data_IF_073884402931
#
_entry.id   IF_073884402931
#
_cell.length_a   1.000
_cell.length_b   1.000
_cell.length_c   1.000
_cell.angle_alpha   90.00
_cell.angle_beta   90.00
_cell.angle_gamma   90.00
#
_symmetry.space_group_name_H-M   'P 1'
#
loop_
_entity.id
_entity.type
_entity.pdbx_description
1 polymer ?
#
# COMPACT_ATOMS: atom_id res chain seq x y z
N UNK A 1 56.64 -66.02 -14.11
CA UNK A 1 55.18 -65.24 -14.37
C UNK A 1 55.36 -63.87 -13.84
N UNK A 2 55.92 -62.73 -14.34
CA UNK A 2 55.29 -62.04 -14.47
C UNK A 2 53.89 -61.45 -13.44
N UNK A 3 53.65 -60.32 -13.10
CA UNK A 3 54.40 -58.54 -13.10
C UNK A 3 54.81 -57.73 -12.56
N UNK A 4 55.55 -56.39 -11.88
CA UNK A 4 55.85 -55.01 -12.94
C UNK A 4 54.46 -53.91 -12.34
N UNK A 5 55.23 -53.04 -11.55
CA UNK A 5 55.41 -51.48 -11.81
C UNK A 5 54.30 -51.16 -10.98
N UNK A 6 54.71 -50.20 -9.97
CA UNK A 6 54.35 -49.05 -9.53
C UNK A 6 53.02 -48.20 -8.80
N UNK A 7 52.75 -48.23 -7.79
CA UNK A 7 51.28 -47.73 -6.83
C UNK A 7 51.64 -46.30 -7.34
N UNK A 8 50.18 -45.89 -7.63
CA UNK A 8 49.63 -44.95 -8.13
C UNK A 8 48.90 -44.25 -6.88
N UNK A 9 49.68 -43.07 -6.46
CA UNK A 9 48.98 -42.36 -5.43
C UNK A 9 47.39 -41.78 -6.24
N UNK A 10 46.36 -42.09 -4.85
CA UNK A 10 44.90 -41.05 -5.57
C UNK A 10 44.94 -39.70 -5.57
N UNK A 11 44.34 -38.93 -6.58
CA UNK A 11 44.71 -37.91 -6.43
C UNK A 11 43.31 -37.04 -5.41
N UNK A 12 44.25 -35.97 -4.96
CA UNK A 12 43.55 -35.23 -3.87
C UNK A 12 42.24 -34.93 -4.66
N UNK A 13 41.48 -35.30 -3.92
CA UNK A 13 39.77 -34.28 -4.35
C UNK A 13 39.94 -32.58 -3.20
N UNK A 14 40.45 -31.83 -4.64
CA UNK A 14 40.00 -30.77 -3.72
C UNK A 14 38.82 -30.37 -4.17
N UNK A 15 38.56 -30.15 -2.10
CA UNK A 15 36.51 -29.92 -2.07
C UNK A 15 36.32 -28.66 -2.51
N UNK A 16 36.33 -28.03 -3.74
CA UNK A 16 35.59 -26.77 -4.52
C UNK A 16 34.92 -26.28 -3.02
N UNK A 17 35.18 -25.17 -1.95
CA UNK A 17 34.22 -24.22 -1.39
C UNK A 17 33.61 -23.49 -2.76
N UNK A 18 32.26 -23.66 -3.25
CA UNK A 18 31.04 -22.92 -3.40
C UNK A 18 31.24 -21.76 -2.24
N UNK A 19 31.65 -20.54 -2.60
CA UNK A 19 31.38 -19.34 -2.20
C UNK A 19 29.96 -18.98 -2.44
N UNK A 20 28.84 -19.26 -1.56
CA UNK A 20 27.96 -18.80 -1.82
C UNK A 20 27.71 -17.55 -1.90
N UNK A 21 28.23 -16.29 -2.87
CA UNK A 21 28.23 -15.39 -2.56
C UNK A 21 27.13 -14.54 -2.71
N UNK A 22 27.14 -14.05 -1.12
CA UNK A 22 25.82 -13.58 -0.34
C UNK A 22 25.63 -12.23 -1.53
N UNK A 23 24.07 -12.71 -2.22
CA UNK A 23 23.29 -11.44 -2.77
C UNK A 23 23.11 -10.26 -1.70
N UNK A 24 23.91 -9.40 -1.69
CA UNK A 24 23.87 -8.42 -0.75
C UNK A 24 23.01 -7.79 -1.41
N UNK A 25 21.82 -8.05 -1.00
CA UNK A 25 20.23 -6.93 -1.80
C UNK A 25 20.52 -5.84 -0.82
N UNK A 26 21.00 -4.49 -1.82
CA UNK A 26 21.31 -3.03 -1.51
C UNK A 26 19.89 -2.69 -1.93
N UNK A 27 18.65 -3.45 -0.93
CA UNK A 27 17.67 -2.96 -1.22
C UNK A 27 17.22 -1.94 -0.07
N UNK A 28 18.26 -1.03 -0.26
CA UNK A 28 18.08 0.61 0.86
C UNK A 28 18.42 1.34 -0.23
N UNK A 29 17.23 1.76 -1.36
CA UNK A 29 17.09 3.09 -1.63
C UNK A 29 17.22 3.94 -0.66
N UNK A 30 17.90 4.87 -0.77
CA UNK A 30 17.81 6.28 0.24
C UNK A 30 16.35 6.59 0.07
N UNK A 31 15.77 6.10 1.49
CA UNK A 31 14.22 6.64 1.41
C UNK A 31 14.63 7.91 2.40
N UNK A 32 14.14 9.28 1.24
CA UNK A 32 13.69 10.44 1.56
C UNK A 32 13.35 10.41 2.91
N UNK A 33 14.14 10.90 3.83
CA UNK A 33 13.60 11.05 5.24
C UNK A 33 12.14 12.14 4.91
N UNK A 34 10.62 11.36 5.41
CA UNK A 34 9.73 12.26 5.29
C UNK A 34 9.20 12.40 6.37
N UNK A 35 8.38 13.73 6.50
CA UNK A 35 7.52 13.97 7.83
C UNK A 35 6.47 14.09 7.49
N UNK A 36 5.70 14.09 8.49
CA UNK A 36 3.90 13.79 8.45
C UNK A 36 3.59 15.46 9.17
N UNK A 37 2.82 16.04 8.42
CA UNK A 37 2.26 17.37 9.46
C UNK A 37 0.74 16.82 8.78
N UNK A 38 -0.03 17.43 9.69
CA UNK A 38 -1.17 17.89 9.88
C UNK A 38 -2.27 19.10 9.36
N UNK A 39 -1.11 19.95 9.36
CA UNK A 39 -1.71 21.28 8.85
C UNK A 39 -0.44 22.02 8.13
N UNK A 40 -0.52 22.83 7.19
CA UNK A 40 0.73 23.93 7.04
C UNK A 40 0.94 24.68 8.26
N UNK A 41 0.14 24.86 8.98
CA UNK A 41 0.69 25.92 10.26
C UNK A 41 2.02 24.87 11.19
N UNK A 42 1.52 23.34 11.04
CA UNK A 42 2.42 22.26 11.92
C UNK A 42 3.82 22.40 10.78
N UNK A 43 3.85 22.67 9.58
CA UNK A 43 4.87 22.41 8.89
C UNK A 43 5.28 23.84 8.94
N UNK A 44 5.04 25.04 9.15
CA UNK A 44 5.43 26.24 9.47
C UNK A 44 6.30 26.44 10.66
N UNK A 45 5.53 26.51 12.06
CA UNK A 45 6.21 25.88 13.02
C UNK A 45 7.43 25.00 12.82
N UNK A 46 7.75 23.81 11.92
CA UNK A 46 8.55 23.22 12.32
C UNK A 46 9.93 23.88 11.79
N UNK A 47 9.91 24.83 11.23
CA UNK A 47 10.21 25.72 10.51
C UNK A 47 10.72 25.55 8.58
N UNK A 48 10.43 25.13 8.31
CA UNK A 48 9.45 24.85 6.31
C UNK A 48 9.00 26.19 5.96
N UNK A 49 9.41 27.23 5.09
CA UNK A 49 8.88 28.33 4.58
C UNK A 49 7.24 28.08 4.11
N UNK A 50 6.35 29.26 4.37
CA UNK A 50 4.79 29.03 4.76
C UNK A 50 5.17 28.60 3.30
N UNK A 51 5.11 29.22 1.79
CA UNK A 51 5.00 28.89 0.39
C UNK A 51 5.23 27.75 -0.14
N UNK A 52 6.05 26.90 0.71
CA UNK A 52 6.59 25.07 0.17
C UNK A 52 5.63 24.86 0.98
N UNK A 53 5.16 25.02 2.10
CA UNK A 53 4.45 23.94 3.31
C UNK A 53 2.94 24.24 2.01
N UNK A 54 2.69 25.53 2.01
CA UNK A 54 0.98 25.57 1.32
C UNK A 54 1.25 24.76 -0.25
N UNK A 55 1.86 24.54 -0.80
CA UNK A 55 2.38 23.54 -2.24
C UNK A 55 2.05 22.34 -2.07
N UNK A 56 3.11 21.87 -1.19
CA UNK A 56 3.17 20.48 -0.58
C UNK A 56 1.72 20.09 -0.40
N UNK A 57 0.96 20.73 0.27
CA UNK A 57 -0.34 20.73 0.86
C UNK A 57 -1.52 20.61 -0.21
N UNK A 58 -1.03 21.83 -1.30
CA UNK A 58 -2.06 21.55 -2.38
C UNK A 58 -1.39 20.53 -2.79
N UNK A 59 -0.26 19.83 -3.52
CA UNK A 59 0.20 18.87 -3.76
C UNK A 59 -0.46 17.32 -3.63
N UNK A 60 -0.49 17.42 -2.13
CA UNK A 60 -1.17 16.17 -1.58
C UNK A 60 -2.73 16.26 -1.53
N UNK A 61 -3.14 17.26 -1.40
CA UNK A 61 -4.67 17.29 -1.80
C UNK A 61 -5.09 17.19 -3.34
N UNK A 62 -4.59 17.27 -4.05
CA UNK A 62 -4.59 17.02 -5.71
C UNK A 62 -4.56 15.73 -5.70
N UNK A 63 -3.63 14.94 -4.88
CA UNK A 63 -3.44 13.71 -5.01
C UNK A 63 -4.41 12.77 -4.09
N UNK A 64 -4.86 13.28 -3.16
CA UNK A 64 -5.91 12.56 -2.34
C UNK A 64 -7.05 12.65 -3.15
N UNK A 65 -8.03 13.84 -3.93
CA UNK A 65 -8.42 13.59 -5.08
C UNK A 65 -8.63 12.16 -5.80
N UNK A 66 -7.93 12.54 -6.46
CA UNK A 66 -7.20 11.14 -7.59
C UNK A 66 -6.93 9.85 -6.86
N UNK A 67 -5.93 9.40 -5.77
CA UNK A 67 -5.63 8.11 -5.24
C UNK A 67 -6.30 7.73 -3.73
N UNK A 68 -7.16 8.91 -3.39
CA UNK A 68 -8.20 7.96 -2.56
C UNK A 68 -8.97 7.06 -2.18
N UNK A 69 -8.94 6.10 -1.51
CA UNK A 69 -10.06 4.87 -1.52
C UNK A 69 -11.11 5.37 -1.35
N UNK A 70 -12.09 4.85 -2.25
CA UNK A 70 -13.56 5.12 -3.37
C UNK A 70 -14.08 4.11 -2.39
N UNK A 71 -15.47 4.64 -2.00
CA UNK A 71 -16.44 3.92 -1.16
C UNK A 71 -17.54 4.28 -2.26
N UNK A 72 -18.30 3.05 -2.56
CA UNK A 72 -19.97 3.54 -3.16
C UNK A 72 -20.36 4.14 -2.06
N UNK A 73 -20.62 3.99 -1.40
CA UNK A 73 -21.94 5.04 0.09
C UNK A 73 -21.08 5.46 1.42
N UNK A 74 -21.42 6.46 1.98
CA UNK A 74 -20.91 7.32 2.81
C UNK A 74 -20.94 6.38 4.66
N UNK A 75 -21.72 5.54 4.42
CA UNK A 75 -21.61 4.65 5.67
C UNK A 75 -20.35 3.56 5.73
N UNK A 76 -20.12 3.31 4.50
CA UNK A 76 -19.33 2.33 3.90
C UNK A 76 -17.57 2.85 4.12
N UNK A 77 -17.71 4.29 4.08
CA UNK A 77 -16.54 4.99 4.40
C UNK A 77 -16.58 5.46 5.68
N UNK A 78 -17.33 5.38 6.37
CA UNK A 78 -17.91 5.91 8.23
C UNK A 78 -17.66 4.57 8.92
N UNK A 79 -18.19 3.25 8.44
CA UNK A 79 -17.54 2.47 8.94
C UNK A 79 -16.24 1.94 9.09
N UNK A 80 -15.30 2.31 8.19
CA UNK A 80 -13.41 2.24 8.04
C UNK A 80 -12.98 3.86 8.81
N UNK A 81 -13.41 4.77 8.47
CA UNK A 81 -12.74 5.91 9.01
C UNK A 81 -13.18 6.50 9.97
N UNK A 82 -14.88 6.61 10.21
CA UNK A 82 -15.16 6.85 11.39
C UNK A 82 -16.50 7.74 10.91
N UNK A 83 -17.17 8.02 11.49
CA UNK A 83 -18.63 8.99 11.50
C UNK A 83 -17.99 10.42 11.15
N UNK A 84 -18.63 11.41 10.35
CA UNK A 84 -18.42 12.47 9.89
C UNK A 84 -17.08 12.51 9.14
N UNK A 85 -16.13 11.54 9.10
CA UNK A 85 -14.54 11.40 8.31
C UNK A 85 -14.72 11.26 6.74
N UNK A 86 -15.87 11.18 6.22
CA UNK A 86 -15.73 11.09 4.52
C UNK A 86 -16.62 12.50 4.01
N UNK A 87 -16.50 12.89 2.54
CA UNK A 87 -16.30 13.81 1.72
C UNK A 87 -16.95 12.98 0.60
N UNK A 88 -18.27 13.13 -0.31
CA UNK A 88 -18.94 13.40 -1.26
C UNK A 88 -18.30 13.94 -2.38
N UNK A 89 -17.86 12.79 -3.62
CA UNK A 89 -16.89 13.38 -4.66
C UNK A 89 -17.94 12.82 -6.13
N UNK A 90 -17.91 14.18 -6.93
CA UNK A 90 -18.94 13.20 -8.31
C UNK A 90 -18.18 12.23 -8.94
N UNK A 91 -18.87 11.80 -9.74
CA UNK A 91 -18.18 11.09 -10.50
C UNK A 91 -17.92 11.33 -12.06
N UNK A 92 -16.69 12.00 -12.40
CA UNK A 92 -16.67 12.47 -13.51
C UNK A 92 -15.96 11.30 -15.04
N UNK A 93 -15.96 10.27 -14.89
CA UNK A 93 -14.94 9.32 -15.36
C UNK A 93 -16.25 8.65 -16.35
N UNK A 94 -17.30 9.16 -16.54
CA UNK A 94 -18.22 8.48 -17.77
C UNK A 94 -18.72 7.04 -17.69
N UNK A 95 -18.44 6.11 -16.27
CA UNK A 95 -18.85 5.38 -15.94
C UNK A 95 -20.34 5.26 -15.63
N UNK A 96 -20.80 6.39 -15.23
CA UNK A 96 -22.58 6.68 -14.91
C UNK A 96 -22.47 8.00 -14.02
N UNK A 97 -24.04 8.53 -14.31
CA UNK A 97 -24.40 9.10 -13.05
C UNK A 97 -24.41 8.62 -11.65
N UNK A 98 -23.73 9.66 -10.66
CA UNK A 98 -22.93 9.28 -9.31
C UNK A 98 -22.26 10.17 -8.48
N UNK A 99 -22.10 9.71 -7.03
CA UNK A 99 -20.77 10.39 -6.44
C UNK A 99 -19.95 9.20 -5.77
N UNK A 100 -19.19 9.38 -5.59
CA UNK A 100 -17.93 8.35 -4.49
C UNK A 100 -18.06 8.95 -3.49
N UNK A 101 -17.99 8.30 -2.06
CA UNK A 101 -17.27 8.89 -0.73
C UNK A 101 -15.46 8.45 -0.58
N UNK A 102 -15.12 9.48 -0.35
CA UNK A 102 -13.60 9.22 0.19
C UNK A 102 -13.84 9.89 1.51
N UNK A 103 -12.52 9.25 2.25
CA UNK A 103 -12.28 9.73 3.77
C UNK A 103 -11.73 10.72 3.89
N UNK A 104 -11.87 11.96 4.56
CA UNK A 104 -10.89 13.29 4.78
C UNK A 104 -9.46 12.94 4.82
N UNK A 105 -8.45 13.87 4.07
CA UNK A 105 -6.96 14.01 4.56
C UNK A 105 -6.90 13.79 5.65
N UNK A 106 -6.68 13.72 6.46
CA UNK A 106 -5.59 13.91 7.96
C UNK A 106 -4.15 14.55 8.30
N UNK A 107 -3.76 14.38 7.25
CA UNK A 107 -2.37 14.99 6.90
C UNK A 107 -1.59 14.69 5.63
N UNK A 108 -0.49 15.20 5.91
CA UNK A 108 0.12 15.02 4.22
C UNK A 108 1.96 14.95 4.59
N UNK A 109 2.43 14.43 3.97
CA UNK A 109 4.24 13.84 3.84
C UNK A 109 4.99 14.67 3.31
N UNK A 110 5.55 15.07 3.49
CA UNK A 110 6.90 15.97 3.28
C UNK A 110 7.93 15.69 3.24
N UNK A 111 8.57 15.44 2.02
CA UNK A 111 9.88 14.72 1.89
C UNK A 111 11.32 15.82 2.22
N UNK A 112 12.40 15.46 3.22
CA UNK A 112 13.51 16.66 3.47
C UNK A 112 13.80 17.01 2.67
N UNK A 113 13.86 16.90 1.58
CA UNK A 113 14.59 17.10 0.26
C UNK A 113 13.52 18.96 -0.04
N UNK A 114 12.21 18.54 0.24
CA UNK A 114 11.54 20.10 0.24
C UNK A 114 11.93 21.06 1.37
N UNK A 115 11.83 20.47 2.47
CA UNK A 115 11.89 20.79 3.68
C UNK A 115 13.03 22.26 3.82
N UNK A 116 13.89 21.64 3.04
CA UNK A 116 15.34 22.87 3.30
C UNK A 116 15.34 23.54 2.00
N UNK A 117 14.47 24.31 1.02
CA UNK A 117 14.38 24.63 -0.08
C UNK A 117 13.69 26.50 0.29
N UNK A 118 14.36 27.49 -0.09
CA UNK A 118 13.79 28.57 -0.30
C UNK A 118 12.07 28.60 -1.09
N UNK A 119 11.74 29.42 -1.23
CA UNK A 119 10.34 29.60 -2.44
C UNK A 119 11.07 29.06 -3.53
N UNK A 120 12.19 30.06 -3.89
CA UNK A 120 12.63 29.85 -5.14
C UNK A 120 13.17 28.65 -5.99
N UNK A 121 13.62 28.19 -4.25
CA UNK A 121 14.13 26.55 -5.26
C UNK A 121 13.47 25.80 -4.98
N UNK A 122 11.77 25.59 -4.34
CA UNK A 122 11.20 25.28 -4.42
C UNK A 122 10.25 24.83 -5.62
N UNK A 123 10.45 26.05 -6.44
CA UNK A 123 9.56 26.51 -7.54
C UNK A 123 10.51 25.77 -8.80
N UNK A 124 11.94 25.95 -8.75
CA UNK A 124 12.99 24.97 -9.86
C UNK A 124 12.26 23.34 -9.70
N UNK A 125 12.56 23.11 -8.00
CA UNK A 125 12.48 21.73 -7.75
C UNK A 125 11.52 20.65 -8.23
N UNK A 126 9.55 21.58 -8.24
CA UNK A 126 8.82 21.19 -8.47
C UNK A 126 8.67 20.93 -9.57
N UNK A 127 9.33 21.84 -10.69
CA UNK A 127 9.59 21.20 -11.95
C UNK A 127 10.53 20.22 -13.04
N UNK A 128 11.32 19.90 -11.51
CA UNK A 128 12.22 18.90 -12.01
C UNK A 128 11.49 17.60 -12.17
N UNK A 129 12.50 16.76 -12.87
CA UNK A 129 12.03 15.52 -12.92
C UNK A 129 12.11 14.28 -11.92
N UNK A 130 13.18 15.18 -10.92
CA UNK A 130 13.09 14.56 -9.67
C UNK A 130 12.32 14.96 -8.47
N UNK A 131 10.93 15.29 -8.69
CA UNK A 131 10.21 16.23 -7.74
C UNK A 131 9.42 14.87 -7.37
N UNK A 132 9.67 14.39 -5.57
CA UNK A 132 8.77 13.24 -5.29
C UNK A 132 7.68 14.55 -4.68
N UNK A 133 6.43 13.87 -5.39
CA UNK A 133 5.17 14.96 -5.08
C UNK A 133 4.77 14.52 -3.31
N UNK A 134 4.76 15.23 -2.35
CA UNK A 134 3.79 15.21 -1.14
C UNK A 134 2.64 14.11 -1.46
N UNK A 135 2.56 13.20 -0.36
CA UNK A 135 1.65 12.06 0.23
C UNK A 135 0.70 12.36 0.65
N UNK A 136 -0.91 12.01 0.24
CA UNK A 136 -1.23 12.76 1.48
C UNK A 136 -1.65 11.30 2.37
N UNK A 137 -1.95 11.52 3.77
CA UNK A 137 -2.12 10.28 4.60
C UNK A 137 -3.67 10.67 5.16
N UNK A 138 -3.96 9.21 5.42
CA UNK A 138 -5.73 9.09 6.17
C UNK A 138 -5.88 8.46 7.67
N UNK A 139 -6.84 8.62 8.10
CA UNK A 139 -6.36 8.11 9.49
C UNK A 139 -7.65 7.03 9.76
N UNK A 140 -7.58 5.97 9.91
CA UNK A 140 -8.83 5.34 10.07
C UNK A 140 -9.60 5.02 11.30
N UNK A 141 -10.60 5.00 11.65
CA UNK A 141 -11.44 4.63 13.25
C UNK A 141 -10.31 3.79 14.28
N UNK A 142 -9.37 2.99 13.76
CA UNK A 142 -8.71 2.47 14.87
C UNK A 142 -7.42 3.63 15.50
N UNK A 143 -7.29 4.41 14.65
CA UNK A 143 -5.96 5.50 14.07
C UNK A 143 -4.66 5.38 13.81
N UNK A 144 -5.06 4.19 12.84
CA UNK A 144 -3.99 3.44 12.15
C UNK A 144 -3.94 4.56 10.80
N UNK A 145 -2.58 5.30 10.41
CA UNK A 145 -1.89 5.79 9.47
C UNK A 145 -2.52 5.24 8.32
N UNK A 146 -2.85 5.45 7.23
CA UNK A 146 -2.54 5.07 5.55
C UNK A 146 -2.14 6.33 4.86
N UNK A 147 -1.98 5.45 3.62
CA UNK A 147 -0.52 6.61 2.82
C UNK A 147 -1.74 6.34 1.27
N UNK A 148 -2.29 7.28 0.60
CA UNK A 148 -2.49 6.94 -0.73
C UNK A 148 -1.71 6.48 -1.95
N UNK A 149 0.20 6.75 -1.54
CA UNK A 149 0.65 5.96 -2.82
C UNK A 149 0.36 4.40 -2.57
N UNK A 150 0.57 4.40 -4.32
CA UNK A 150 0.75 2.92 -4.91
C UNK A 150 1.82 2.11 -3.51
N UNK A 151 1.69 0.93 -2.87
CA UNK A 151 3.16 0.52 -2.65
C UNK A 151 4.15 0.18 -3.49
N UNK A 152 5.58 1.00 -3.20
CA UNK A 152 6.19 1.05 -4.11
C UNK A 152 6.74 -1.11 -4.06
N UNK A 153 6.53 -1.55 -5.37
CA UNK A 153 6.66 -2.64 -5.31
C UNK A 153 7.14 -3.41 -4.58
N UNK A 154 6.32 -4.45 -2.90
CA UNK A 154 6.65 -5.43 -2.30
C UNK A 154 5.89 -4.87 -0.87
N UNK A 155 5.03 -3.57 -0.67
CA UNK A 155 4.70 -3.49 0.69
C UNK A 155 2.64 -3.67 0.35
N UNK A 156 1.84 -3.96 1.83
CA UNK A 156 0.30 -4.67 1.83
C UNK A 156 -0.78 -4.29 0.56
N UNK A 157 -1.54 -4.83 0.83
CA UNK A 157 -2.43 -4.46 -0.20
C UNK A 157 -3.71 -3.69 0.14
N UNK A 158 -4.11 -2.74 -0.52
CA UNK A 158 -4.90 -1.34 -0.09
C UNK A 158 -6.38 -1.89 0.31
N UNK A 159 -6.77 -1.46 1.54
CA UNK A 159 -8.11 -2.07 1.38
C UNK A 159 -9.15 -2.57 0.93
N UNK A 160 -9.27 -3.51 0.67
CA UNK A 160 -10.03 -3.78 -0.76
C UNK A 160 -11.79 -3.56 -0.49
N UNK A 161 -12.52 -2.44 -1.02
CA UNK A 161 -14.05 -2.36 -0.60
C UNK A 161 -14.50 -4.05 -0.40
N UNK A 162 -15.14 -3.84 1.04
CA UNK A 162 -15.44 -5.13 1.50
C UNK A 162 -16.49 -5.56 0.50
N UNK A 163 -15.84 -6.66 -0.29
CA UNK A 163 -17.49 -7.37 -1.24
C UNK A 163 -17.91 -8.17 -0.31
N UNK A 164 -19.42 -7.65 0.20
CA UNK A 164 -20.56 -8.24 0.96
C UNK A 164 -20.96 -9.37 -0.29
N UNK A 165 -20.07 -10.56 -0.14
CA UNK A 165 -20.68 -11.55 -0.83
C UNK A 165 -21.97 -12.24 0.18
N UNK A 166 -23.16 -11.64 -0.71
CA UNK A 166 -24.04 -12.38 0.07
C UNK A 166 -24.39 -13.54 -0.19
N UNK A 167 -23.59 -14.48 0.54
CA UNK A 167 -24.21 -15.69 0.06
C UNK A 167 -25.55 -16.22 0.48
N UNK A 168 -26.38 -15.76 -0.05
CA UNK A 168 -27.72 -16.35 0.50
C UNK A 168 -27.50 -18.27 0.66
N UNK A 169 -27.18 -18.46 1.50
CA UNK A 169 -27.72 -19.66 2.25
C UNK A 169 -28.85 -20.33 1.73
N UNK A 170 -29.28 -20.72 0.88
CA UNK A 170 -30.55 -21.65 0.58
C UNK A 170 -30.54 -22.49 1.45
N UNK A 171 -31.02 -22.76 2.39
CA UNK A 171 -31.25 -23.66 3.44
C UNK A 171 -32.42 -24.49 2.40
N UNK A 172 -32.00 -25.54 1.50
CA UNK A 172 -32.88 -26.45 0.94
C UNK A 172 -32.51 -28.06 1.67
N UNK A 173 -33.20 -27.99 3.09
CA UNK A 173 -33.39 -29.54 3.51
C UNK A 173 -35.09 -29.89 3.62
N UNK A 174 -35.10 -30.95 3.38
CA UNK A 174 -36.48 -31.62 3.50
C UNK A 174 -36.57 -32.88 2.47
N UNK A 175 -36.54 -33.98 2.49
CA UNK A 175 -37.09 -34.90 1.63
C UNK A 175 -35.53 -36.25 0.58
N UNK A 176 -34.72 -36.40 1.25
CA UNK A 176 -33.93 -37.66 0.98
C UNK A 176 -34.59 -39.28 1.54
N UNK A 177 -35.07 -39.52 0.48
CA UNK A 177 -36.12 -40.80 0.53
C UNK A 177 -34.87 -41.53 0.83
N UNK A 178 -34.95 -42.59 2.05
CA UNK A 178 -34.31 -43.93 2.38
C UNK A 178 -35.35 -44.84 1.98
N UNK A 179 -34.75 -45.76 0.91
CA UNK A 179 -35.38 -47.02 0.40
C UNK A 179 -34.38 -48.07 1.48
N UNK A 180 -34.46 -48.39 2.26
CA UNK A 180 -33.69 -49.45 2.73
C UNK A 180 -34.01 -50.47 3.04
N UNK A 181 -33.67 -51.90 2.35
CA UNK A 181 -34.69 -53.35 2.23
C UNK A 181 -34.65 -53.80 3.26
N UNK A 182 -36.08 -54.74 3.07
CA UNK A 182 -36.15 -55.22 3.98
C UNK A 182 -35.59 -57.12 4.44
N UNK A 183 -35.12 -57.27 5.68
CA UNK A 183 -34.77 -58.79 5.74
C UNK A 183 -35.51 -58.83 7.29
N UNK A 184 -36.61 -59.74 7.14
CA UNK A 184 -37.06 -60.90 8.05
C UNK A 184 -37.24 -61.81 7.08
N UNK A 185 -37.15 -63.12 7.42
CA UNK A 185 -36.65 -64.07 8.62
C UNK A 185 -38.11 -64.73 8.45
N UNK A 186 -38.07 -66.01 7.98
CA UNK A 186 -38.72 -67.23 7.40
C UNK A 186 -38.31 -68.21 6.73
#
# INVERSE_FOLDING_TARGET
>A
MTKRFTGRRPPLLALGTIAAGGLVLTACGDQAEEKLFSSVDECVKWGVEQSVCQGEYQSALSQHLRDAPRFDGMAACEAEYGAGRCMTQPRTDGSGAGNFFIPFMTGYLVSSAVSNLSSSGYGTYVNSGSYRRSTPVFTNRSGMLYRSDPPQIGEAPRPRPANVNTRTVSRSGFGGLSSGRMSFGG
#
